data_IF_526478651489
#
_entry.id   IF_526478651489
#
_cell.length_a   1.000
_cell.length_b   1.000
_cell.length_c   1.000
_cell.angle_alpha   90.00
_cell.angle_beta   90.00
_cell.angle_gamma   90.00
#
_symmetry.space_group_name_H-M   'P 1'
#
loop_
_entity.id
_entity.type
_entity.pdbx_description
1 polymer ?
#
# COMPACT_ATOMS: atom_id res chain seq x y z
N UNK A 1 -16.14 -59.39 -53.04
CA UNK A 1 -14.93 -58.67 -52.02
C UNK A 1 -14.47 -57.91 -52.63
N UNK A 2 -15.05 -57.09 -52.58
CA UNK A 2 -14.25 -55.58 -53.55
C UNK A 2 -13.91 -54.66 -52.91
N UNK A 3 -11.74 -53.97 -53.23
CA UNK A 3 -11.35 -53.54 -52.04
C UNK A 3 -11.74 -51.79 -52.90
N UNK A 4 -12.49 -51.02 -51.11
CA UNK A 4 -12.41 -49.99 -51.13
C UNK A 4 -11.60 -48.85 -51.46
N UNK A 5 -10.81 -48.43 -52.28
CA UNK A 5 -10.20 -47.53 -51.93
C UNK A 5 -10.74 -46.28 -52.13
N UNK A 6 -10.80 -45.93 -51.21
CA UNK A 6 -11.46 -44.18 -50.52
C UNK A 6 -10.90 -43.55 -51.42
N UNK A 7 -11.05 -42.35 -51.92
CA UNK A 7 -11.02 -41.22 -52.64
C UNK A 7 -9.89 -40.28 -51.47
N UNK A 8 -8.36 -40.24 -51.70
CA UNK A 8 -8.23 -38.95 -50.81
C UNK A 8 -8.70 -37.79 -51.59
N UNK A 9 -9.53 -37.01 -50.63
CA UNK A 9 -10.07 -35.56 -50.90
C UNK A 9 -9.07 -34.90 -50.77
N UNK A 10 -8.88 -33.63 -52.20
CA UNK A 10 -7.39 -32.88 -52.40
C UNK A 10 -7.40 -32.03 -51.61
N UNK A 11 -8.10 -31.90 -50.61
CA UNK A 11 -8.24 -30.58 -49.44
C UNK A 11 -7.09 -30.79 -48.23
N UNK A 12 -6.22 -31.77 -47.91
CA UNK A 12 -5.45 -31.91 -47.03
C UNK A 12 -4.14 -32.06 -47.60
N UNK A 13 -3.95 -31.34 -48.54
CA UNK A 13 -2.24 -31.13 -48.36
C UNK A 13 -1.40 -30.92 -47.00
N UNK A 14 -1.23 -31.24 -46.59
CA UNK A 14 -0.54 -31.44 -45.39
C UNK A 14 0.72 -31.93 -45.88
N UNK A 15 1.26 -31.28 -46.36
CA UNK A 15 2.65 -31.44 -46.87
C UNK A 15 3.47 -29.93 -46.31
N UNK A 16 3.63 -29.76 -45.37
CA UNK A 16 4.61 -28.95 -44.35
C UNK A 16 5.94 -29.41 -44.38
N UNK A 17 6.06 -28.73 -45.97
CA UNK A 17 7.75 -28.80 -46.05
C UNK A 17 7.89 -27.31 -45.51
N UNK A 18 9.45 -27.28 -44.43
CA UNK A 18 9.31 -26.45 -43.95
C UNK A 18 9.89 -25.16 -44.55
N UNK A 19 9.53 -25.02 -46.29
CA UNK A 19 9.60 -24.29 -47.02
C UNK A 19 8.73 -23.26 -48.08
N UNK A 20 7.14 -24.18 -47.12
CA UNK A 20 6.02 -23.98 -47.89
C UNK A 20 5.50 -22.47 -47.48
N UNK A 21 4.98 -21.70 -47.85
CA UNK A 21 4.28 -20.29 -47.87
C UNK A 21 3.03 -20.70 -48.67
N UNK A 22 1.78 -20.86 -47.59
CA UNK A 22 0.97 -21.01 -48.20
C UNK A 22 -0.06 -19.60 -48.54
N UNK A 23 0.46 -18.68 -48.13
CA UNK A 23 -0.74 -17.69 -48.49
C UNK A 23 0.30 -15.84 -49.08
N UNK A 24 1.37 -16.84 -49.68
CA UNK A 24 2.48 -16.14 -50.18
C UNK A 24 2.42 -14.74 -49.54
N UNK A 25 2.53 -14.61 -48.43
CA UNK A 25 2.69 -13.59 -47.76
C UNK A 25 4.94 -12.81 -47.81
N UNK A 26 5.36 -14.00 -47.99
CA UNK A 26 6.90 -13.76 -47.80
C UNK A 26 7.25 -14.46 -46.83
N UNK A 27 6.91 -14.74 -46.20
CA UNK A 27 6.72 -15.49 -44.40
C UNK A 27 6.49 -17.03 -44.66
N UNK A 28 7.40 -18.06 -44.42
CA UNK A 28 7.15 -19.02 -44.63
C UNK A 28 6.29 -20.07 -43.28
N UNK A 29 5.42 -21.25 -43.80
CA UNK A 29 4.29 -21.04 -42.41
C UNK A 29 4.87 -21.42 -41.05
N UNK A 30 6.28 -22.11 -41.86
CA UNK A 30 6.63 -22.36 -39.97
C UNK A 30 7.36 -21.10 -39.26
N UNK A 31 7.32 -19.88 -39.75
CA UNK A 31 7.96 -18.83 -39.23
C UNK A 31 6.79 -17.43 -39.27
N UNK A 32 5.30 -18.10 -39.87
CA UNK A 32 4.43 -17.02 -40.30
C UNK A 32 3.39 -17.62 -38.88
N UNK A 33 3.15 -15.85 -37.94
CA UNK A 33 2.47 -16.12 -36.48
C UNK A 33 0.82 -15.96 -37.45
N UNK A 34 0.63 -15.30 -38.61
CA UNK A 34 -0.95 -15.00 -39.31
C UNK A 34 -1.17 -15.55 -40.74
N UNK A 35 -1.50 -17.48 -40.41
CA UNK A 35 -2.02 -17.80 -41.29
C UNK A 35 -3.14 -17.06 -42.48
N UNK A 36 -3.32 -16.74 -43.50
CA UNK A 36 -4.43 -16.71 -44.36
C UNK A 36 -4.00 -15.16 -44.46
N UNK A 37 -3.00 -14.90 -44.53
CA UNK A 37 -2.71 -13.01 -44.94
C UNK A 37 -2.92 -12.36 -46.52
N UNK A 38 -4.26 -11.92 -46.66
CA UNK A 38 -4.65 -11.24 -47.75
C UNK A 38 -3.12 -11.37 -49.01
N UNK A 39 -3.36 -11.96 -50.06
CA UNK A 39 -2.61 -11.48 -51.28
C UNK A 39 -2.53 -10.32 -51.67
N UNK A 40 -0.89 -9.19 -51.73
CA UNK A 40 -0.71 -8.58 -52.28
C UNK A 40 -1.10 -6.89 -50.84
N UNK A 41 -1.29 -7.44 -49.44
CA UNK A 41 -1.40 -6.99 -48.12
C UNK A 41 0.31 -6.55 -47.87
N UNK A 42 0.29 -5.35 -47.32
CA UNK A 42 1.86 -5.10 -46.87
C UNK A 42 1.93 -5.76 -45.31
N UNK A 43 2.35 -6.82 -45.20
CA UNK A 43 2.96 -7.74 -43.98
C UNK A 43 3.67 -7.40 -43.27
N UNK A 44 3.93 -7.70 -42.21
CA UNK A 44 5.25 -7.44 -41.43
C UNK A 44 6.12 -8.84 -41.29
N UNK A 45 7.07 -8.72 -40.29
CA UNK A 45 8.10 -9.89 -40.11
C UNK A 45 8.06 -11.18 -39.90
N UNK A 46 6.64 -11.12 -39.15
CA UNK A 46 5.78 -12.29 -38.78
C UNK A 46 4.79 -12.35 -39.54
N UNK A 47 4.31 -12.09 -40.47
CA UNK A 47 3.02 -12.30 -41.29
C UNK A 47 2.45 -11.52 -41.92
N UNK A 48 1.93 -10.86 -40.45
CA UNK A 48 0.65 -10.40 -40.35
C UNK A 48 0.23 -8.96 -40.95
N UNK A 49 -0.89 -8.94 -41.71
CA UNK A 49 -1.08 -7.50 -42.09
C UNK A 49 -1.50 -6.62 -40.74
N UNK A 50 -1.97 -5.20 -41.39
CA UNK A 50 -2.21 -4.42 -41.06
C UNK A 50 -3.63 -5.06 -40.08
N UNK A 51 -4.89 -5.32 -40.50
CA UNK A 51 -5.71 -6.18 -40.34
C UNK A 51 -5.52 -7.05 -39.48
N UNK A 52 -5.14 -8.09 -39.54
CA UNK A 52 -4.80 -9.13 -38.64
C UNK A 52 -4.39 -8.96 -37.19
N UNK A 53 -3.10 -7.64 -37.42
CA UNK A 53 -2.51 -7.04 -35.94
C UNK A 53 -3.70 -6.31 -35.54
N UNK A 54 -4.57 -5.51 -36.35
CA UNK A 54 -5.54 -4.52 -35.46
C UNK A 54 -6.29 -5.72 -34.94
N UNK A 55 -6.89 -6.80 -35.35
CA UNK A 55 -7.65 -8.16 -34.30
C UNK A 55 -7.18 -8.16 -33.53
N UNK A 56 -5.63 -8.92 -33.18
CA UNK A 56 -4.87 -9.60 -32.70
C UNK A 56 -4.88 -8.13 -31.43
N UNK A 57 -4.63 -7.29 -31.52
CA UNK A 57 -4.24 -6.15 -30.87
C UNK A 57 -5.75 -5.70 -30.16
N UNK A 58 -6.76 -5.61 -30.92
CA UNK A 58 -8.21 -5.53 -30.38
C UNK A 58 -8.75 -6.48 -29.37
N UNK A 59 -7.87 -7.63 -29.52
CA UNK A 59 -8.10 -8.80 -28.73
C UNK A 59 -7.76 -8.90 -27.63
N UNK A 60 -6.64 -7.92 -27.21
CA UNK A 60 -6.53 -7.77 -26.12
C UNK A 60 -7.13 -6.94 -25.00
N UNK A 61 -8.44 -6.80 -25.24
CA UNK A 61 -9.56 -6.54 -24.64
C UNK A 61 -10.70 -8.56 -24.77
N UNK A 62 -9.52 -9.11 -24.12
CA UNK A 62 -9.45 -10.25 -23.21
C UNK A 62 -10.70 -11.24 -23.86
N UNK A 63 -10.16 -12.01 -24.53
CA UNK A 63 -10.60 -13.63 -24.58
C UNK A 63 -9.93 -13.94 -23.66
N UNK A 64 -10.67 -14.51 -22.63
CA UNK A 64 -10.66 -14.94 -20.54
C UNK A 64 -9.75 -16.23 -21.64
N UNK A 65 -9.05 -16.72 -22.11
CA UNK A 65 -8.11 -17.55 -21.84
C UNK A 65 -8.08 -17.66 -20.39
N UNK A 66 -8.80 -19.20 -20.04
CA UNK A 66 -9.07 -19.51 -18.14
C UNK A 66 -7.66 -18.64 -17.88
N UNK A 67 -7.86 -17.64 -17.23
CA UNK A 67 -6.47 -17.01 -16.95
C UNK A 67 -6.34 -16.47 -15.63
N UNK A 68 -5.10 -16.24 -14.98
CA UNK A 68 -4.69 -16.42 -13.57
C UNK A 68 -5.17 -14.99 -13.26
N UNK A 69 -5.50 -13.83 -14.30
CA UNK A 69 -6.27 -12.48 -13.74
C UNK A 69 -7.61 -12.73 -13.12
N UNK A 70 -8.49 -13.25 -13.74
CA UNK A 70 -10.01 -13.83 -13.23
C UNK A 70 -9.88 -14.39 -11.97
N UNK A 71 -8.98 -15.21 -12.04
CA UNK A 71 -9.17 -16.42 -10.80
C UNK A 71 -8.33 -15.08 -9.59
N UNK A 72 -7.23 -14.43 -9.92
CA UNK A 72 -6.43 -13.82 -8.68
C UNK A 72 -7.53 -13.10 -8.42
N UNK A 73 -8.28 -11.77 -9.35
CA UNK A 73 -10.04 -10.86 -8.87
C UNK A 73 -10.70 -11.78 -8.09
N UNK A 74 -10.95 -12.55 -8.92
CA UNK A 74 -11.66 -13.41 -7.41
C UNK A 74 -11.21 -13.74 -6.11
N UNK A 75 -10.12 -13.97 -5.91
CA UNK A 75 -9.72 -14.63 -4.65
C UNK A 75 -9.59 -13.19 -4.10
N UNK A 76 -8.93 -12.14 -4.76
CA UNK A 76 -9.05 -10.91 -3.91
C UNK A 76 -10.53 -10.34 -3.49
N UNK A 77 -11.64 -10.96 -4.01
CA UNK A 77 -13.13 -10.29 -3.66
C UNK A 77 -13.16 -11.35 -2.22
N UNK A 78 -13.02 -12.51 -2.48
CA UNK A 78 -13.19 -13.52 -1.49
C UNK A 78 -12.27 -13.31 -0.56
N UNK A 79 -11.08 -12.79 -0.65
CA UNK A 79 -9.86 -12.63 0.21
C UNK A 79 -10.64 -11.36 1.29
N UNK A 80 -11.35 -10.30 0.39
CA UNK A 80 -11.83 -9.03 0.86
C UNK A 80 -13.25 -9.40 2.15
N UNK A 81 -14.00 -10.17 1.13
CA UNK A 81 -15.04 -10.71 2.44
C UNK A 81 -14.76 -11.74 3.73
N UNK A 82 -13.68 -12.15 3.21
CA UNK A 82 -13.31 -13.47 4.32
C UNK A 82 -12.33 -12.35 5.71
N UNK A 83 -11.73 -11.32 5.11
CA UNK A 83 -11.30 -10.12 6.12
C UNK A 83 -12.34 -9.59 6.99
N UNK A 84 -13.26 -9.08 6.41
CA UNK A 84 -14.28 -7.76 6.43
C UNK A 84 -15.16 -9.51 7.56
N UNK A 85 -15.50 -10.29 6.80
CA UNK A 85 -16.34 -11.27 7.77
C UNK A 85 -15.59 -11.90 9.57
N UNK A 86 -14.39 -12.03 9.37
CA UNK A 86 -13.24 -12.25 10.55
C UNK A 86 -12.81 -10.87 11.13
N UNK A 87 -13.05 -9.86 10.59
CA UNK A 87 -12.67 -8.74 11.34
C UNK A 87 -14.27 -8.52 12.55
N UNK A 88 -15.63 -8.30 11.53
CA UNK A 88 -16.86 -8.65 12.24
C UNK A 88 -17.08 -9.36 13.43
N UNK A 89 -16.65 -10.67 12.98
CA UNK A 89 -16.59 -11.73 13.75
C UNK A 89 -15.74 -11.21 15.12
N UNK A 90 -14.26 -11.15 15.40
CA UNK A 90 -13.68 -10.50 15.94
C UNK A 90 -14.13 -9.46 16.55
N UNK A 91 -15.02 -8.98 16.57
CA UNK A 91 -15.50 -7.67 16.78
C UNK A 91 -16.79 -8.33 17.91
N UNK A 92 -17.19 -9.30 17.23
CA UNK A 92 -18.44 -10.01 18.41
C UNK A 92 -17.97 -10.25 19.07
N UNK A 93 -17.39 -12.07 18.72
CA UNK A 93 -16.47 -12.18 20.14
C UNK A 93 -15.34 -11.81 20.77
N UNK A 94 -15.02 -10.85 20.32
CA UNK A 94 -14.38 -9.69 21.58
C UNK A 94 -15.31 -9.52 23.06
N UNK A 95 -16.64 -9.03 22.01
CA UNK A 95 -17.27 -8.55 23.45
C UNK A 95 -17.92 -9.88 24.35
N UNK A 96 -17.41 -11.54 23.63
CA UNK A 96 -18.13 -12.21 24.55
C UNK A 96 -16.97 -12.77 25.27
N UNK A 97 -15.70 -12.69 25.24
CA UNK A 97 -14.80 -12.73 25.52
C UNK A 97 -14.57 -11.56 26.50
N UNK A 98 -14.91 -10.41 26.61
CA UNK A 98 -14.72 -8.91 27.48
C UNK A 98 -15.01 -9.44 28.69
N UNK A 99 -15.89 -9.64 28.94
CA UNK A 99 -15.98 -10.68 30.54
C UNK A 99 -15.17 -11.39 30.68
N UNK A 100 -15.12 -12.38 30.22
CA UNK A 100 -13.46 -13.39 30.94
C UNK A 100 -12.33 -12.69 30.78
N UNK A 101 -12.10 -11.49 30.15
CA UNK A 101 -10.92 -10.68 30.33
C UNK A 101 -10.61 -9.27 30.96
N UNK A 102 -12.19 -9.20 31.89
CA UNK A 102 -11.80 -8.10 33.01
C UNK A 102 -11.66 -9.21 34.29
N UNK A 103 -11.42 -10.32 34.15
CA UNK A 103 -11.36 -11.14 35.21
C UNK A 103 -9.57 -11.48 35.53
N UNK A 104 -9.29 -11.32 34.40
CA UNK A 104 -7.77 -11.74 34.70
C UNK A 104 -6.61 -10.44 35.32
N UNK A 105 -7.12 -9.32 34.89
CA UNK A 105 -6.51 -7.89 35.15
C UNK A 105 -6.74 -7.22 36.30
N UNK A 106 -7.11 -8.30 37.16
CA UNK A 106 -7.49 -7.31 38.39
C UNK A 106 -6.46 -8.00 39.87
N UNK A 107 -5.60 -9.58 39.21
CA UNK A 107 -5.38 -10.41 40.49
C UNK A 107 -4.11 -10.39 40.54
N UNK A 108 -3.20 -10.28 39.54
CA UNK A 108 -1.64 -10.75 39.70
C UNK A 108 -0.45 -9.91 39.13
N UNK A 109 -0.44 -8.45 39.30
CA UNK A 109 0.49 -7.62 39.48
C UNK A 109 0.83 -6.22 39.65
N UNK A 110 0.37 -6.29 41.06
CA UNK A 110 0.58 -4.88 41.67
C UNK A 110 0.99 -5.33 43.02
N UNK A 111 1.86 -5.82 43.29
CA UNK A 111 2.28 -6.63 45.15
C UNK A 111 3.36 -6.80 45.13
N UNK A 112 3.98 -7.19 44.41
CA UNK A 112 5.44 -7.22 44.36
C UNK A 112 6.68 -6.88 44.24
N UNK A 113 6.85 -5.24 43.82
CA UNK A 113 7.93 -4.28 43.35
C UNK A 113 8.12 -2.85 43.65
N UNK A 114 6.73 -2.63 44.66
CA UNK A 114 6.77 -1.26 45.70
C UNK A 114 6.28 -1.93 47.23
N UNK A 115 7.56 -1.94 47.81
CA UNK A 115 7.95 -2.07 49.18
C UNK A 115 7.87 -0.47 49.51
N UNK A 116 7.65 -0.03 50.54
CA UNK A 116 7.31 0.99 51.06
C UNK A 116 6.01 2.51 50.84
N UNK A 117 5.15 1.98 51.41
CA UNK A 117 4.26 3.56 51.63
C UNK A 117 4.15 4.58 51.48
N UNK A 118 3.96 4.81 50.05
CA UNK A 118 3.08 5.82 49.07
C UNK A 118 1.78 6.24 49.53
N UNK A 119 1.69 7.19 50.67
CA UNK A 119 0.65 7.63 51.07
C UNK A 119 -0.07 8.39 49.68
N UNK A 120 -1.15 7.85 48.82
CA UNK A 120 -1.23 8.73 47.84
C UNK A 120 -2.12 9.99 47.95
N UNK A 121 -2.01 10.79 48.74
CA UNK A 121 -2.79 12.26 48.58
C UNK A 121 -2.69 13.16 47.32
N UNK A 122 -4.01 13.11 46.24
CA UNK A 122 -3.84 14.00 45.38
C UNK A 122 -4.06 15.41 46.07
N UNK A 123 -3.34 16.35 45.83
CA UNK A 123 -3.68 17.65 46.30
C UNK A 123 -4.67 18.43 45.47
N UNK A 124 -5.40 18.17 46.22
CA UNK A 124 -6.87 19.22 45.72
C UNK A 124 -5.97 20.39 45.66
N UNK A 125 -6.28 20.70 44.36
CA UNK A 125 -5.57 21.95 43.49
C UNK A 125 -6.80 23.60 44.09
N UNK A 126 -6.12 23.61 45.55
CA UNK A 126 -7.17 24.68 45.97
C UNK A 126 -6.05 25.78 45.59
N UNK A 127 -7.17 26.81 44.78
CA UNK A 127 -6.36 28.03 44.43
C UNK A 127 -5.97 29.05 45.34
N UNK A 128 -5.42 28.74 46.23
CA UNK A 128 -5.05 29.46 47.60
C UNK A 128 -3.18 29.07 47.18
N UNK A 129 -2.56 29.85 46.80
CA UNK A 129 -1.32 29.92 46.43
C UNK A 129 -0.28 28.88 47.26
N UNK A 130 0.66 28.21 47.18
CA UNK A 130 1.86 28.26 47.30
C UNK A 130 2.90 28.37 45.83
N UNK A 131 3.43 29.30 45.86
CA UNK A 131 4.56 29.23 44.80
C UNK A 131 4.86 27.85 43.67
N UNK A 132 4.81 26.93 43.54
CA UNK A 132 5.06 26.31 42.70
C UNK A 132 5.73 26.67 41.20
N UNK A 133 6.91 27.42 41.54
CA UNK A 133 7.66 28.01 40.52
C UNK A 133 7.89 26.92 38.85
N UNK A 134 7.16 28.30 38.42
CA UNK A 134 6.59 27.40 37.23
C UNK A 134 8.60 27.17 36.51
N UNK A 135 8.61 26.30 35.87
CA UNK A 135 10.10 25.22 35.29
C UNK A 135 10.66 26.27 34.74
N UNK A 136 10.02 27.12 34.16
CA UNK A 136 10.47 28.77 33.26
C UNK A 136 10.93 29.79 33.87
N UNK A 137 10.86 30.32 35.43
CA UNK A 137 10.85 31.54 36.23
C UNK A 137 12.28 31.39 36.35
N UNK A 138 12.73 30.41 36.38
CA UNK A 138 14.43 30.59 36.41
C UNK A 138 15.06 30.71 35.31
N UNK A 139 14.48 30.44 34.48
CA UNK A 139 14.95 31.02 32.65
C UNK A 139 14.51 32.90 32.65
N UNK A 140 13.14 33.00 33.05
CA UNK A 140 12.66 34.29 32.95
C UNK A 140 13.85 35.20 33.66
N UNK A 141 14.57 35.13 34.66
CA UNK A 141 15.57 35.90 35.23
C UNK A 141 16.93 36.26 33.89
N UNK A 142 16.96 35.40 32.90
CA UNK A 142 17.81 35.81 32.28
C UNK A 142 17.29 36.26 30.91
N UNK A 143 16.06 36.41 31.18
CA UNK A 143 15.51 37.20 30.01
C UNK A 143 14.73 38.53 30.37
N UNK A 144 15.39 39.36 31.13
CA UNK A 144 14.78 40.51 31.55
C UNK A 144 13.94 41.60 30.70
N UNK A 145 12.59 41.43 30.87
CA UNK A 145 11.66 42.46 30.25
C UNK A 145 10.63 41.39 29.14
N UNK A 146 11.14 40.06 28.81
CA UNK A 146 10.41 39.54 28.40
C UNK A 146 9.02 38.57 29.01
N UNK A 147 8.15 38.32 28.68
CA UNK A 147 6.94 37.43 28.85
C UNK A 147 7.09 36.14 29.34
N UNK A 148 6.80 35.15 29.84
CA UNK A 148 6.71 33.73 30.23
C UNK A 148 6.28 32.94 28.76
N UNK A 149 5.06 33.75 28.39
CA UNK A 149 3.99 33.31 27.35
C UNK A 149 5.04 33.61 25.79
N UNK A 150 5.89 34.47 25.74
CA UNK A 150 6.84 34.59 24.58
C UNK A 150 7.71 33.91 24.44
N UNK A 151 8.57 33.55 25.90
CA UNK A 151 9.42 32.49 26.12
C UNK A 151 8.79 31.01 25.45
N UNK A 152 7.48 30.80 26.20
CA UNK A 152 7.18 29.28 26.11
C UNK A 152 6.83 29.79 24.04
N UNK A 153 5.92 30.26 23.64
CA UNK A 153 6.30 30.57 22.40
C UNK A 153 7.75 30.44 21.45
N UNK A 154 8.45 30.85 21.82
CA UNK A 154 9.47 30.58 20.88
C UNK A 154 10.51 29.20 21.46
N UNK A 155 10.23 28.27 22.74
CA UNK A 155 10.64 27.42 22.89
C UNK A 155 9.61 26.03 21.66
N UNK A 156 8.21 26.28 21.64
CA UNK A 156 7.13 25.33 20.91
C UNK A 156 7.78 25.79 19.87
N UNK A 157 7.82 27.11 18.72
CA UNK A 157 8.96 27.14 17.72
C UNK A 157 9.94 26.42 17.19
N UNK A 158 10.36 25.81 18.12
CA UNK A 158 11.25 24.78 18.28
C UNK A 158 13.13 25.24 18.66
N UNK A 159 13.19 27.10 19.42
CA UNK A 159 14.28 27.66 19.11
C UNK A 159 14.48 26.97 20.71
N UNK A 160 16.19 26.94 21.05
CA UNK A 160 16.93 26.27 22.47
C UNK A 160 16.97 27.24 23.34
N UNK A 161 17.42 27.23 24.46
CA UNK A 161 17.37 28.50 25.23
C UNK A 161 18.40 29.50 25.35
N UNK A 162 19.89 28.70 24.68
CA UNK A 162 20.84 28.85 24.42
C UNK A 162 21.08 30.14 22.97
N UNK A 163 20.48 29.71 22.36
CA UNK A 163 19.60 30.47 21.27
C UNK A 163 18.76 31.56 21.31
N UNK A 164 18.22 31.81 21.65
CA UNK A 164 17.46 32.60 22.62
C UNK A 164 18.40 34.11 23.57
N UNK A 165 18.94 33.15 24.29
CA UNK A 165 20.32 34.08 24.50
C UNK A 165 20.84 35.24 24.22
N UNK A 166 21.22 34.37 22.89
CA UNK A 166 22.33 35.15 21.51
C UNK A 166 21.24 36.14 21.43
N UNK A 167 20.03 35.73 21.14
CA UNK A 167 19.36 36.60 19.82
C UNK A 167 19.23 37.72 21.23
N UNK A 168 18.64 37.82 22.24
CA UNK A 168 18.10 38.79 23.38
C UNK A 168 19.70 39.64 23.28
N UNK A 169 21.00 39.32 23.80
CA UNK A 169 22.11 39.53 23.98
C UNK A 169 22.42 40.73 22.57
N UNK A 170 21.69 39.99 21.56
CA UNK A 170 21.97 41.16 20.22
C UNK A 170 21.20 42.00 20.61
N UNK A 171 20.02 42.23 20.04
CA UNK A 171 18.83 42.86 20.61
C UNK A 171 19.00 43.99 21.58
N UNK A 172 19.24 43.52 22.75
CA UNK A 172 19.76 44.77 23.30
C UNK A 172 21.00 45.41 23.47
N UNK A 173 21.97 45.10 22.56
CA UNK A 173 23.15 45.70 21.97
C UNK A 173 22.91 46.86 20.92
N UNK A 174 21.70 46.12 20.54
CA UNK A 174 21.68 47.56 19.00
C UNK A 174 20.55 48.39 19.59
N UNK A 175 19.56 48.02 20.74
CA UNK A 175 19.18 48.86 21.25
C UNK A 175 19.54 49.81 22.33
N UNK A 176 20.82 49.35 23.05
CA UNK A 176 21.41 50.96 24.27
C UNK A 176 22.40 51.15 23.57
#
# INVERSE_FOLDING_TARGET
DLGGIEPVDPSTNETDEPSMDDDQDGVLNAADECPDTPENTPTDVSGCSLNQRNEKAGDASGEAEEGFGETFMLLLMIGGLLLLIGAVYGILQSRKENEARKDWVTDQHIDDVVGTEAQWEQPVLDGRGDESSSPLASELERFPGWDEAMLQQYLDLGWTLDQLEEYYQQQVAEQG
#
